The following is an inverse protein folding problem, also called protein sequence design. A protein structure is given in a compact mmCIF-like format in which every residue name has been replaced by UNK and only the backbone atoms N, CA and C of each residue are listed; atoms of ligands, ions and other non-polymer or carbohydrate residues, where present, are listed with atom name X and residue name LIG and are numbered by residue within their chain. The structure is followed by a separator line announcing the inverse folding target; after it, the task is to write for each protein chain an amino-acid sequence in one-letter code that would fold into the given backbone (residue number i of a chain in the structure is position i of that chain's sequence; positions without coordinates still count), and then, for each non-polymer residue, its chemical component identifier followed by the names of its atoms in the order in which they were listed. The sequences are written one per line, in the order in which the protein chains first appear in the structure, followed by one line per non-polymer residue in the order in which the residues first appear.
data_IF_860800019892
#
_entry.id   IF_860800019892
#
_cell.length_a   1.000
_cell.length_b   1.000
_cell.length_c   1.000
_cell.angle_alpha   90.00
_cell.angle_beta   90.00
_cell.angle_gamma   90.00
#
_symmetry.space_group_name_H-M   'P 1'
#
loop_
_entity.id
_entity.type
_entity.pdbx_description
1 polymer ?
#
# COMPACT_ATOMS: atom_id res chain seq x y z
N UNK A 1 3.14 7.06 28.84
CA UNK A 1 2.84 6.38 30.12
C UNK A 1 4.17 5.07 30.40
N UNK A 2 4.72 4.90 29.28
CA UNK A 2 5.43 4.03 29.38
C UNK A 2 5.43 2.58 29.84
N UNK A 3 4.40 2.18 29.77
CA UNK A 3 3.37 0.96 29.88
C UNK A 3 3.69 0.01 28.54
N UNK A 4 4.41 -1.25 28.87
CA UNK A 4 4.82 -2.19 27.93
C UNK A 4 3.26 -2.71 27.34
N UNK A 5 2.75 -3.12 26.03
CA UNK A 5 1.18 -3.15 25.45
C UNK A 5 1.31 -4.24 24.48
N UNK A 6 0.91 -5.20 24.22
CA UNK A 6 1.23 -6.29 23.66
C UNK A 6 0.58 -5.83 22.01
N UNK A 7 1.39 -6.80 21.38
CA UNK A 7 1.09 -6.49 19.45
C UNK A 7 -0.17 -6.63 19.33
N UNK A 8 -0.70 -5.69 18.30
CA UNK A 8 -1.98 -6.02 17.58
C UNK A 8 -2.57 -4.82 18.56
N UNK A 9 -2.77 -4.34 19.13
CA UNK A 9 -3.18 -3.15 19.78
C UNK A 9 -3.48 -1.93 20.01
N UNK A 10 -4.78 -0.71 19.04
CA UNK A 10 -4.56 -0.08 18.48
C UNK A 10 -4.30 1.22 19.85
N UNK A 11 -4.43 1.58 21.03
CA UNK A 11 -4.69 2.05 22.15
C UNK A 11 -4.39 1.37 23.14
N UNK A 12 -3.02 2.32 23.89
CA UNK A 12 -2.66 1.75 25.44
C UNK A 12 -3.64 1.31 26.31
N UNK A 13 -4.19 0.53 26.86
CA UNK A 13 -5.36 -0.49 27.86
C UNK A 13 -4.87 0.53 29.05
N UNK A 14 -3.65 1.36 29.04
CA UNK A 14 -3.14 1.56 30.66
C UNK A 14 -3.48 3.52 30.48
N UNK A 15 -3.23 4.27 29.62
CA UNK A 15 -3.43 5.45 29.24
C UNK A 15 -4.25 6.07 28.24
N UNK A 16 -4.93 5.05 27.33
CA UNK A 16 -6.01 5.61 26.56
C UNK A 16 -5.13 6.33 25.06
N UNK A 17 -3.73 6.36 24.84
CA UNK A 17 -3.34 7.18 23.81
C UNK A 17 -2.64 5.98 22.55
N UNK A 18 -3.33 6.52 21.44
CA UNK A 18 -3.28 5.66 20.26
C UNK A 18 -1.86 5.41 19.79
N UNK A 19 -1.52 3.51 19.94
CA UNK A 19 -0.14 3.27 19.64
C UNK A 19 0.21 3.33 18.11
N UNK A 20 0.59 3.39 18.13
CA UNK A 20 1.52 3.41 16.45
C UNK A 20 1.75 1.73 16.10
N UNK A 21 0.62 0.92 15.72
CA UNK A 21 0.94 -0.46 15.63
C UNK A 21 1.27 -0.36 14.42
N UNK A 22 2.64 -0.63 14.10
CA UNK A 22 3.54 -1.05 13.14
C UNK A 22 2.99 -2.45 12.35
N UNK A 23 1.50 -2.03 12.34
CA UNK A 23 0.64 -3.32 11.11
C UNK A 23 2.27 -3.43 10.59
N UNK A 24 2.37 -5.18 10.68
CA UNK A 24 3.17 -5.51 9.10
C UNK A 24 1.89 -5.60 8.63
N UNK A 25 1.48 -4.39 7.65
CA UNK A 25 0.57 -3.91 6.37
C UNK A 25 2.06 -5.12 5.40
N UNK A 26 1.04 -5.95 4.75
CA UNK A 26 1.60 -6.70 3.40
C UNK A 26 2.62 -6.22 3.00
N UNK A 27 4.26 -6.60 3.10
CA UNK A 27 4.90 -6.20 1.61
C UNK A 27 4.60 -7.38 0.75
N UNK A 28 3.45 -7.39 0.13
CA UNK A 28 2.77 -7.51 -0.95
C UNK A 28 3.52 -6.53 -2.31
N UNK A 29 4.55 -6.11 -1.82
CA UNK A 29 5.27 -5.00 -2.78
C UNK A 29 5.08 -5.54 -4.20
N UNK A 30 4.17 -5.04 -5.26
CA UNK A 30 4.39 -5.19 -6.26
C UNK A 30 2.88 -5.49 -7.18
N UNK A 31 2.16 -4.20 -6.70
CA UNK A 31 0.45 -4.97 -7.31
C UNK A 31 -0.37 -3.49 -7.05
N UNK A 32 0.30 -2.70 -6.82
CA UNK A 32 -0.98 -0.81 -7.18
C UNK A 32 0.36 -0.83 -8.12
N UNK A 33 0.23 -0.55 -9.22
CA UNK A 33 0.94 0.47 -9.94
C UNK A 33 0.03 1.58 -10.56
N UNK A 34 0.46 2.96 -10.73
CA UNK A 34 0.35 4.45 -11.03
C UNK A 34 0.39 3.72 -12.52
N UNK A 35 -0.84 4.67 -13.35
CA UNK A 35 -0.42 5.27 -14.61
C UNK A 35 0.09 6.71 -14.74
N UNK A 36 1.28 6.43 -15.09
CA UNK A 36 2.24 8.00 -15.43
C UNK A 36 1.61 8.61 -15.88
N UNK A 37 0.47 8.43 -17.03
CA UNK A 37 -0.28 9.54 -17.98
C UNK A 37 -1.85 10.21 -17.31
N UNK A 38 -2.49 9.28 -16.30
CA UNK A 38 -3.73 9.43 -15.76
C UNK A 38 -3.37 9.94 -14.46
N UNK A 39 -2.51 9.29 -13.59
CA UNK A 39 -2.46 8.97 -12.33
C UNK A 39 -3.86 8.27 -11.52
N UNK A 40 -4.03 7.44 -12.40
CA UNK A 40 -5.34 6.54 -11.44
C UNK A 40 -4.22 4.98 -10.98
N UNK A 41 -4.40 4.04 -10.07
CA UNK A 41 -4.17 3.02 -9.44
C UNK A 41 -4.63 1.89 -10.18
N UNK A 42 -3.94 1.34 -10.97
CA UNK A 42 -3.95 0.23 -11.87
C UNK A 42 -3.61 -1.22 -10.99
N UNK A 43 -4.59 -2.36 -11.12
CA UNK A 43 -4.65 -3.71 -10.62
C UNK A 43 -3.67 -4.54 -11.44
N UNK A 44 -2.66 -5.29 -11.35
CA UNK A 44 -1.76 -5.82 -12.18
C UNK A 44 -1.82 -6.22 -13.19
N UNK A 45 -3.10 -6.60 -13.61
CA UNK A 45 -3.55 -7.98 -15.24
C UNK A 45 -3.88 -7.09 -16.47
N UNK A 46 -3.56 -6.01 -16.61
CA UNK A 46 -3.26 -4.87 -17.70
C UNK A 46 -1.81 -4.42 -18.11
N UNK A 47 -2.00 -4.32 -19.70
CA UNK A 47 -0.45 -3.56 -20.31
C UNK A 47 -0.86 -2.23 -20.73
N UNK A 48 -2.14 -1.84 -21.06
CA UNK A 48 -2.73 -0.68 -21.37
C UNK A 48 -3.96 -0.29 -20.33
N UNK A 49 -3.66 1.21 -20.01
CA UNK A 49 -4.69 1.71 -18.71
C UNK A 49 -5.55 1.86 -19.34
N UNK A 50 -7.10 0.86 -18.86
CA UNK A 50 -8.40 0.76 -19.13
C UNK A 50 -9.28 2.07 -19.24
N UNK A 51 -8.51 3.27 -18.67
CA UNK A 51 -9.05 4.76 -18.30
C UNK A 51 -8.83 5.78 -19.40
N UNK A 52 -7.60 5.29 -20.04
CA UNK A 52 -6.85 6.44 -21.00
C UNK A 52 -6.31 5.89 -21.95
N UNK A 53 -6.00 4.41 -22.21
CA UNK A 53 -5.64 3.94 -23.23
C UNK A 53 -4.00 3.67 -23.35
N UNK A 54 -3.58 4.49 -22.20
CA UNK A 54 -2.04 4.62 -22.49
C UNK A 54 -1.27 3.23 -21.46
N UNK A 55 -0.51 2.67 -22.44
CA UNK A 55 0.41 1.81 -22.26
C UNK A 55 1.56 2.13 -20.84
N UNK A 56 1.33 0.99 -20.02
CA UNK A 56 1.49 1.12 -18.66
C UNK A 56 2.49 0.00 -17.79
N UNK A 57 2.85 -0.88 -18.76
CA UNK A 57 3.69 -2.35 -18.31
C UNK A 57 5.49 -1.14 -18.81
N UNK A 58 6.35 -1.63 -17.85
CA UNK A 58 7.55 -1.21 -18.01
C UNK A 58 8.09 -2.21 -19.09
N UNK A 59 9.07 -1.63 -19.56
CA UNK A 59 9.53 -2.38 -21.44
C UNK A 59 10.51 -3.64 -20.40
N UNK A 60 10.28 -4.89 -20.64
CA UNK A 60 10.77 -6.17 -20.71
C UNK A 60 11.25 -6.92 -22.18
N UNK A 61 11.47 -6.12 -23.23
CA UNK A 61 12.37 -6.46 -24.47
C UNK A 61 13.72 -5.51 -25.04
N UNK A 62 15.07 -5.93 -24.33
CA UNK A 62 16.03 -5.26 -25.12
C UNK A 62 16.47 -6.26 -26.10
#
# INVERSE_FOLDING_TARGET
CGSENPEGQKFCGDCGKEIAVATTAAADDDSMRKCSSCGRTLTMETNVCPYCGRWVKRSMFG
#
